data_IF_010880452533
#
_entry.id   IF_010880452533
#
_cell.length_a   1.000
_cell.length_b   1.000
_cell.length_c   1.000
_cell.angle_alpha   90.00
_cell.angle_beta   90.00
_cell.angle_gamma   90.00
#
_symmetry.space_group_name_H-M   'P 1'
#
loop_
_entity.id
_entity.type
_entity.pdbx_description
1 polymer ?
#
# COMPACT_ATOMS: atom_id res chain seq x y z
N UNK A 1 11.71 -62.81 -27.38
CA UNK A 1 10.23 -61.43 -26.70
C UNK A 1 9.76 -62.16 -25.56
N UNK A 2 8.96 -63.28 -25.61
CA UNK A 2 8.12 -63.68 -24.67
C UNK A 2 9.02 -64.84 -23.72
N UNK A 3 10.03 -65.22 -23.77
CA UNK A 3 10.11 -65.87 -22.56
C UNK A 3 10.60 -65.60 -21.47
N UNK A 4 11.12 -63.76 -21.55
CA UNK A 4 11.95 -63.14 -20.72
C UNK A 4 10.82 -62.60 -19.56
N UNK A 5 9.48 -62.23 -20.31
CA UNK A 5 8.38 -61.42 -19.61
C UNK A 5 7.76 -63.16 -18.75
N UNK A 6 8.15 -64.51 -19.07
CA UNK A 6 7.30 -65.07 -18.11
C UNK A 6 8.64 -65.39 -16.68
N UNK A 7 9.89 -65.38 -16.45
CA UNK A 7 11.06 -65.73 -15.59
C UNK A 7 10.55 -64.49 -14.70
N UNK A 8 9.91 -63.25 -15.19
CA UNK A 8 9.69 -61.99 -14.12
C UNK A 8 8.53 -62.51 -13.33
N UNK A 9 7.56 -63.88 -13.91
CA UNK A 9 6.61 -63.68 -13.08
C UNK A 9 6.81 -65.00 -11.59
N UNK A 10 7.80 -65.76 -11.96
CA UNK A 10 8.15 -66.60 -11.09
C UNK A 10 8.92 -66.48 -9.82
N UNK A 11 9.13 -65.00 -9.28
CA UNK A 11 9.87 -65.01 -8.13
C UNK A 11 8.74 -64.23 -6.97
N UNK A 12 7.77 -63.81 -7.52
CA UNK A 12 6.95 -63.34 -6.59
C UNK A 12 5.70 -64.04 -5.78
N UNK A 13 6.11 -65.31 -5.39
CA UNK A 13 4.95 -65.79 -4.43
C UNK A 13 5.23 -65.27 -2.84
N UNK A 14 4.66 -63.57 -2.59
CA UNK A 14 4.67 -63.20 -1.17
C UNK A 14 4.04 -63.28 -0.61
N UNK A 15 3.89 -63.95 0.04
CA UNK A 15 3.28 -63.74 1.00
C UNK A 15 2.58 -62.39 1.88
N UNK A 16 1.25 -62.81 2.17
CA UNK A 16 0.47 -61.78 2.27
C UNK A 16 0.63 -60.60 3.77
N UNK A 17 1.21 -61.51 4.49
CA UNK A 17 2.05 -61.12 5.49
C UNK A 17 2.95 -60.52 5.39
N UNK A 18 3.80 -60.49 4.05
CA UNK A 18 5.22 -59.67 3.68
C UNK A 18 4.99 -58.58 3.62
N UNK A 19 3.48 -59.14 2.50
CA UNK A 19 2.61 -57.79 1.91
C UNK A 19 2.63 -56.70 2.24
N UNK A 20 1.93 -57.21 3.70
CA UNK A 20 1.07 -56.04 5.06
C UNK A 20 2.49 -55.46 5.31
N UNK A 21 3.40 -56.09 5.38
CA UNK A 21 4.79 -55.59 6.81
C UNK A 21 5.67 -54.37 5.41
N UNK A 22 5.77 -54.54 4.09
CA UNK A 22 6.17 -53.81 3.01
C UNK A 22 5.39 -52.50 3.11
N UNK A 23 4.04 -52.80 2.59
CA UNK A 23 3.03 -52.00 2.94
C UNK A 23 3.43 -50.89 3.75
N UNK A 24 3.41 -51.28 5.49
CA UNK A 24 3.28 -50.62 6.23
C UNK A 24 4.44 -49.69 6.44
N UNK A 25 5.32 -50.19 6.51
CA UNK A 25 7.00 -49.66 5.84
C UNK A 25 7.01 -48.20 4.95
N UNK A 26 6.39 -48.74 3.69
CA UNK A 26 6.64 -47.55 3.15
C UNK A 26 5.18 -46.74 3.78
N UNK A 27 4.48 -46.48 4.23
CA UNK A 27 3.22 -45.69 5.17
C UNK A 27 4.09 -45.43 6.26
N UNK A 28 5.04 -45.69 6.83
CA UNK A 28 5.49 -45.21 8.23
C UNK A 28 6.87 -44.24 7.54
N UNK A 29 7.37 -44.43 6.10
CA UNK A 29 8.26 -43.66 5.84
C UNK A 29 7.66 -42.28 4.66
N UNK A 30 6.53 -42.45 3.97
CA UNK A 30 5.26 -41.35 3.92
C UNK A 30 5.53 -39.94 4.75
N UNK A 31 4.65 -40.54 6.04
CA UNK A 31 4.38 -40.32 7.30
C UNK A 31 5.50 -39.38 7.48
N UNK A 32 6.93 -39.64 7.36
CA UNK A 32 8.26 -39.29 7.75
C UNK A 32 8.37 -37.65 7.06
N UNK A 33 8.11 -37.60 5.71
CA UNK A 33 8.12 -36.25 5.39
C UNK A 33 7.05 -35.48 5.27
N UNK A 34 6.24 -35.54 6.48
CA UNK A 34 5.08 -34.35 6.53
C UNK A 34 5.77 -33.11 7.18
N UNK A 35 6.78 -33.13 7.98
CA UNK A 35 7.37 -32.32 8.88
C UNK A 35 8.02 -31.25 8.07
N UNK A 36 7.74 -30.59 7.11
CA UNK A 36 8.07 -29.56 6.80
C UNK A 36 6.53 -28.33 6.79
N UNK A 37 6.90 -27.42 8.05
CA UNK A 37 5.73 -26.15 7.67
C UNK A 37 5.79 -25.22 9.11
N UNK A 38 6.22 -25.08 9.90
CA UNK A 38 6.15 -24.49 10.94
C UNK A 38 7.63 -23.21 11.41
N UNK A 39 8.10 -22.75 10.24
CA UNK A 39 9.39 -21.75 10.57
C UNK A 39 8.09 -20.69 11.20
N UNK A 40 7.85 -20.88 12.45
CA UNK A 40 7.89 -19.32 13.67
C UNK A 40 9.11 -18.11 13.28
N UNK A 41 8.97 -17.75 12.27
CA UNK A 41 9.84 -16.51 12.31
C UNK A 41 10.02 -15.77 13.96
N UNK A 42 10.71 -16.03 14.57
CA UNK A 42 11.01 -15.48 15.65
C UNK A 42 11.17 -14.12 15.70
N UNK A 43 10.43 -13.28 16.29
CA UNK A 43 10.27 -11.74 16.29
C UNK A 43 11.19 -11.31 17.22
N UNK A 44 12.04 -10.40 16.56
CA UNK A 44 13.28 -9.74 17.55
C UNK A 44 12.13 -8.85 18.29
N UNK A 45 12.75 -8.74 19.98
CA UNK A 45 11.84 -7.51 20.70
C UNK A 45 12.99 -6.65 20.87
N UNK A 46 12.47 -5.03 20.22
CA UNK A 46 13.11 -3.79 20.25
C UNK A 46 12.69 -3.08 21.30
N UNK A 47 13.36 -2.63 22.30
CA UNK A 47 13.58 -1.65 23.30
C UNK A 47 14.17 -0.75 23.67
N UNK A 48 13.67 0.38 23.67
CA UNK A 48 14.45 1.51 24.42
C UNK A 48 13.85 3.05 24.84
N UNK A 49 14.62 4.22 25.13
CA UNK A 49 14.09 5.30 25.19
C UNK A 49 13.80 6.47 23.98
N UNK A 50 12.72 7.21 23.92
CA UNK A 50 12.81 8.06 22.92
C UNK A 50 12.87 9.70 24.14
N UNK A 51 13.52 10.25 23.58
CA UNK A 51 14.06 11.27 23.84
C UNK A 51 14.34 12.82 22.67
N UNK A 52 13.68 14.36 22.96
CA UNK A 52 14.27 15.58 22.68
C UNK A 52 15.36 15.85 22.65
N UNK A 53 15.97 16.74 21.95
CA UNK A 53 17.46 17.57 21.72
C UNK A 53 17.63 17.31 22.79
N UNK A 54 17.31 18.15 24.14
CA UNK A 54 17.59 18.22 25.37
C UNK A 54 17.44 17.33 26.20
N UNK A 55 17.66 15.77 26.09
CA UNK A 55 17.23 14.67 26.56
C UNK A 55 16.03 14.84 27.26
N UNK A 56 15.38 15.39 27.46
CA UNK A 56 14.11 14.98 28.02
C UNK A 56 13.16 13.86 27.31
N UNK A 57 12.44 13.00 28.19
CA UNK A 57 11.83 12.28 27.86
C UNK A 57 10.65 12.33 26.90
N UNK A 58 10.28 11.67 25.74
CA UNK A 58 9.22 12.34 24.94
C UNK A 58 8.12 11.10 25.43
N UNK A 59 6.84 11.50 25.57
CA UNK A 59 5.56 10.35 25.98
C UNK A 59 4.76 10.82 24.40
N UNK A 60 4.15 9.57 23.95
CA UNK A 60 3.34 9.91 23.13
C UNK A 60 4.06 9.49 21.73
N UNK A 61 5.47 9.12 21.37
CA UNK A 61 5.88 8.97 19.91
C UNK A 61 5.43 7.93 19.64
N UNK A 62 5.06 7.92 18.83
CA UNK A 62 4.76 6.82 18.16
C UNK A 62 5.95 6.05 17.07
N UNK A 63 5.60 4.93 17.19
CA UNK A 63 7.03 4.10 16.27
C UNK A 63 6.17 3.08 15.38
N UNK A 64 7.59 3.23 14.40
CA UNK A 64 7.40 3.03 13.30
C UNK A 64 8.82 1.71 12.81
N UNK A 65 8.24 0.43 11.81
CA UNK A 65 9.35 -0.07 11.87
C UNK A 65 9.37 -0.18 10.29
N UNK A 66 10.59 0.13 9.69
CA UNK A 66 10.67 0.17 7.92
C UNK A 66 9.83 0.47 6.74
N UNK A 67 9.23 1.82 7.87
CA UNK A 67 8.34 3.02 7.83
C UNK A 67 6.97 2.70 7.58
N UNK A 68 6.58 1.48 8.63
CA UNK A 68 5.04 1.41 8.82
C UNK A 68 4.57 1.25 10.13
N UNK A 69 3.59 1.97 10.41
CA UNK A 69 3.17 2.04 11.88
C UNK A 69 3.06 1.20 12.61
N UNK A 70 3.58 1.03 13.97
CA UNK A 70 3.41 -0.15 14.71
C UNK A 70 2.22 0.37 15.69
N UNK A 71 2.08 -0.34 16.93
CA UNK A 71 0.83 -0.32 17.88
C UNK A 71 1.71 0.47 18.85
N UNK A 72 3.50 0.31 18.74
CA UNK A 72 3.77 0.72 20.02
C UNK A 72 3.81 2.87 20.05
N UNK A 73 3.59 2.96 21.48
CA UNK A 73 3.58 4.56 21.56
C UNK A 73 4.30 4.56 22.89
N UNK A 74 5.51 5.60 22.93
CA UNK A 74 6.43 5.88 24.32
C UNK A 74 5.23 6.20 25.48
N UNK A 75 5.22 6.24 26.55
CA UNK A 75 5.13 6.27 28.32
C UNK A 75 5.59 7.59 28.31
N UNK A 76 5.23 7.56 29.60
CA UNK A 76 5.50 8.85 30.37
C UNK A 76 6.83 9.54 30.89
N UNK A 77 7.77 7.97 30.75
CA UNK A 77 9.42 7.63 30.85
C UNK A 77 9.94 7.99 29.69
N UNK A 78 9.10 8.10 28.24
CA UNK A 78 9.82 7.82 26.96
C UNK A 78 10.13 6.38 26.47
N UNK A 79 9.69 5.36 27.73
CA UNK A 79 10.01 4.06 27.13
C UNK A 79 9.48 3.81 26.12
N UNK A 80 9.83 2.48 25.07
CA UNK A 80 9.24 1.99 24.17
C UNK A 80 9.24 0.59 24.40
N UNK A 81 8.43 -0.95 23.65
CA UNK A 81 9.36 -1.90 23.34
C UNK A 81 8.24 -2.49 22.39
N UNK A 82 8.81 -3.18 21.08
CA UNK A 82 7.71 -3.48 20.47
C UNK A 82 8.56 -5.04 19.50
N UNK A 83 7.84 -5.42 19.14
CA UNK A 83 8.03 -7.39 18.20
C UNK A 83 8.70 -6.58 16.56
N UNK A 84 9.44 -6.51 16.40
CA UNK A 84 9.59 -6.61 14.81
C UNK A 84 10.60 -7.95 13.97
N UNK A 85 10.28 -7.79 13.23
CA UNK A 85 10.82 -9.25 12.46
C UNK A 85 12.42 -8.75 12.08
N UNK A 86 13.04 -10.41 12.35
CA UNK A 86 14.77 -9.91 12.20
C UNK A 86 15.18 -9.55 10.91
N UNK A 87 14.34 -9.22 10.10
CA UNK A 87 14.73 -8.83 8.29
C UNK A 87 14.35 -7.39 8.51
N UNK A 88 13.93 -6.56 9.63
CA UNK A 88 13.69 -5.18 9.77
C UNK A 88 14.78 -3.86 10.12
N UNK A 89 15.32 -3.34 9.46
CA UNK A 89 16.02 -2.62 8.93
C UNK A 89 16.09 -1.33 9.36
N UNK A 90 15.22 -0.55 9.98
CA UNK A 90 15.16 0.42 10.51
C UNK A 90 13.77 1.03 11.32
N UNK A 91 13.89 1.66 12.46
CA UNK A 91 13.19 2.18 13.25
C UNK A 91 13.09 3.61 13.51
N UNK A 92 11.66 4.18 13.43
CA UNK A 92 11.89 5.44 14.05
C UNK A 92 10.73 5.62 14.75
N UNK A 93 10.95 6.63 15.19
CA UNK A 93 10.01 7.33 16.20
C UNK A 93 9.80 9.33 15.62
N UNK A 94 7.97 9.13 16.19
CA UNK A 94 7.26 10.57 15.72
C UNK A 94 6.87 10.98 16.88
N UNK A 95 7.46 12.28 16.66
CA UNK A 95 5.79 13.27 17.73
C UNK A 95 5.40 14.12 17.21
N UNK A 96 4.24 14.57 16.80
CA UNK A 96 3.77 15.74 16.21
C UNK A 96 4.73 17.11 16.63
N UNK A 97 4.77 17.27 18.04
CA UNK A 97 5.27 18.57 18.71
C UNK A 97 6.81 18.33 19.31
N UNK A 98 7.26 17.23 18.69
CA UNK A 98 8.90 17.07 19.02
C UNK A 98 9.64 16.90 17.70
N UNK A 99 9.43 16.69 16.36
CA UNK A 99 9.42 16.01 14.96
C UNK A 99 10.21 14.40 15.25
N UNK A 100 11.13 14.30 14.31
CA UNK A 100 11.10 12.83 14.32
C UNK A 100 12.56 12.24 14.18
N UNK A 101 12.92 11.26 14.77
CA UNK A 101 14.31 10.31 14.69
C UNK A 101 13.78 8.81 14.33
N UNK A 102 15.05 8.87 13.41
CA UNK A 102 15.38 7.78 13.06
C UNK A 102 16.72 7.04 13.23
N UNK A 103 16.66 5.34 13.30
CA UNK A 103 18.19 4.46 13.17
C UNK A 103 18.19 3.15 12.94
N UNK A 104 18.95 2.48 11.98
CA UNK A 104 18.88 1.39 11.81
C UNK A 104 18.99 0.35 13.22
N UNK A 105 17.71 -0.77 13.11
CA UNK A 105 18.34 -2.02 13.42
C UNK A 105 18.81 -2.45 13.53
N UNK A 106 19.77 -3.17 12.58
CA UNK A 106 21.05 -4.17 12.50
C UNK A 106 20.76 -5.59 13.18
N UNK A 107 20.02 -5.28 14.08
CA UNK A 107 19.75 -6.83 14.68
C UNK A 107 19.63 -6.41 15.95
N UNK A 108 19.76 -5.27 16.41
CA UNK A 108 19.78 -4.59 17.87
C UNK A 108 18.61 -5.01 18.28
N UNK A 109 18.37 -5.32 20.03
CA UNK A 109 17.64 -5.14 20.96
C UNK A 109 17.08 -3.94 21.40
N UNK A 110 18.42 -3.08 21.58
CA UNK A 110 18.49 -1.94 22.50
C UNK A 110 18.47 -0.90 21.48
N UNK A 111 17.23 0.18 21.64
CA UNK A 111 17.87 1.61 20.35
C UNK A 111 17.23 2.84 21.07
N UNK A 112 17.98 3.44 21.32
CA UNK A 112 17.70 5.28 22.03
C UNK A 112 17.67 6.15 20.88
N UNK A 113 16.42 6.51 20.91
CA UNK A 113 16.01 7.48 19.72
C UNK A 113 16.22 8.84 19.78
N UNK A 114 16.65 9.98 19.35
CA UNK A 114 16.77 11.51 19.80
C UNK A 114 15.60 12.02 18.96
N UNK A 115 14.59 12.21 19.21
CA UNK A 115 13.98 13.31 17.88
C UNK A 115 14.14 14.49 18.05
N UNK A 116 14.34 14.79 16.44
CA UNK A 116 14.90 16.49 15.45
C UNK A 116 12.94 16.73 15.37
N UNK A 117 13.18 18.63 16.02
CA UNK A 117 12.22 19.23 15.32
C UNK A 117 12.21 19.59 14.21
N UNK A 118 13.69 19.79 13.80
CA UNK A 118 13.52 20.19 12.21
C UNK A 118 12.94 19.00 11.43
N UNK A 119 13.68 18.03 11.68
CA UNK A 119 12.87 16.69 10.80
C UNK A 119 11.16 16.29 11.25
N UNK A 120 10.31 17.17 10.24
CA UNK A 120 8.95 16.81 9.79
C UNK A 120 8.69 15.75 9.01
N UNK A 121 8.59 14.75 9.89
CA UNK A 121 8.24 13.30 8.80
C UNK A 121 6.40 13.60 8.50
N UNK A 122 7.10 14.10 7.12
CA UNK A 122 5.92 13.68 6.02
C UNK A 122 5.41 12.24 5.02
N UNK A 123 4.64 11.42 5.62
CA UNK A 123 4.14 10.17 5.82
C UNK A 123 4.62 9.81 3.82
N UNK A 124 4.90 10.38 2.98
CA UNK A 124 4.81 10.29 1.58
C UNK A 124 6.23 9.66 1.03
N UNK A 125 7.62 9.22 2.32
CA UNK A 125 8.57 8.58 2.20
C UNK A 125 8.26 7.02 1.80
N UNK A 126 7.78 6.78 2.55
CA UNK A 126 7.18 4.75 2.66
C UNK A 126 7.49 4.18 1.30
N UNK A 127 8.42 3.52 1.46
CA UNK A 127 7.88 2.12 0.15
C UNK A 127 6.16 1.66 0.21
N UNK A 128 5.33 1.63 -0.70
CA UNK A 128 4.46 1.16 -0.84
C UNK A 128 4.31 0.31 -0.71
N UNK A 129 3.79 -0.59 0.44
CA UNK A 129 3.41 -2.30 0.69
C UNK A 129 1.62 -1.42 0.39
N UNK A 130 1.47 -2.88 -0.17
CA UNK A 130 -0.01 -2.29 -0.87
C UNK A 130 -1.06 -3.14 -0.19
N UNK A 131 -2.17 -2.64 0.38
CA UNK A 131 -3.62 -3.09 0.90
C UNK A 131 -4.42 -2.08 1.46
N UNK A 132 -5.60 -2.13 1.04
CA UNK A 132 -6.63 -1.27 1.65
C UNK A 132 -7.06 -0.58 3.03
N UNK A 133 -6.92 0.80 3.61
CA UNK A 133 -8.61 0.80 3.85
C UNK A 133 -8.48 2.26 4.57
N UNK A 134 -9.54 3.15 3.74
CA UNK A 134 -9.81 4.03 4.36
C UNK A 134 -10.41 4.33 5.73
N UNK A 135 -9.92 4.66 6.54
CA UNK A 135 -11.11 5.74 7.57
C UNK A 135 -10.62 7.27 7.85
N UNK A 136 -11.23 8.45 7.30
CA UNK A 136 -12.15 9.12 8.14
C UNK A 136 -11.40 9.94 9.40
N UNK A 137 -10.76 10.90 9.45
CA UNK A 137 -11.19 11.54 10.55
C UNK A 137 -11.53 13.32 10.11
N UNK A 138 -12.13 13.53 10.72
CA UNK A 138 -12.90 15.57 10.88
C UNK A 138 -12.40 16.24 10.64
N UNK A 139 -12.85 17.36 10.35
CA UNK A 139 -12.82 18.54 10.33
C UNK A 139 -10.86 19.20 10.78
N UNK A 140 -10.79 19.66 8.86
CA UNK A 140 -9.44 20.31 8.98
C UNK A 140 -8.56 19.70 7.69
N UNK A 141 -8.64 19.75 6.89
CA UNK A 141 -7.14 19.03 5.80
C UNK A 141 -6.87 19.94 4.75
N UNK A 142 -6.19 20.66 5.13
CA UNK A 142 -5.49 21.64 3.91
C UNK A 142 -5.09 20.80 2.80
N UNK A 143 -5.59 21.24 1.46
CA UNK A 143 -5.06 21.04 0.11
C UNK A 143 -3.93 20.37 0.22
N UNK A 144 -3.54 18.88 0.07
CA UNK A 144 -2.33 18.16 0.19
C UNK A 144 -2.12 17.98 -1.36
N UNK A 145 -1.61 18.74 -2.56
CA UNK A 145 -1.05 18.46 -3.51
C UNK A 145 0.07 17.94 -3.65
N UNK A 146 -0.14 16.51 -4.19
CA UNK A 146 0.98 15.61 -3.83
C UNK A 146 1.41 15.12 -5.67
N UNK A 147 1.73 15.91 -5.98
CA UNK A 147 2.56 15.82 -7.25
C UNK A 147 3.68 14.65 -7.24
N UNK A 148 3.58 13.39 -7.12
CA UNK A 148 4.46 12.34 -6.93
C UNK A 148 4.55 11.34 -8.26
N UNK A 149 5.48 11.36 -9.42
CA UNK A 149 5.46 10.29 -10.04
C UNK A 149 3.73 10.07 -10.66
N UNK A 150 3.36 11.21 -11.60
CA UNK A 150 2.51 11.10 -12.42
C UNK A 150 1.10 11.57 -11.59
N UNK A 151 0.80 11.31 -10.49
CA UNK A 151 -0.51 11.45 -9.97
C UNK A 151 -0.57 13.21 -9.19
N UNK A 152 -2.09 13.04 -9.48
CA UNK A 152 -2.29 14.53 -8.76
C UNK A 152 -3.56 14.67 -8.22
N UNK A 153 -4.08 14.85 -7.07
CA UNK A 153 -5.21 14.98 -6.37
C UNK A 153 -6.03 16.23 -5.57
N UNK A 154 -6.48 16.06 -6.17
CA UNK A 154 -7.73 17.48 -5.40
C UNK A 154 -8.85 16.76 -4.96
N UNK A 155 -8.31 16.73 -3.28
CA UNK A 155 -9.51 16.52 -2.53
C UNK A 155 -10.48 17.72 -1.90
N UNK A 156 -11.71 17.53 -1.64
CA UNK A 156 -12.92 18.35 -1.90
C UNK A 156 -12.67 20.41 -2.88
N UNK A 157 -12.95 20.09 -4.17
CA UNK A 157 -12.82 21.11 -4.89
C UNK A 157 -13.86 21.99 -4.28
N UNK A 158 -13.34 23.09 -4.55
CA UNK A 158 -14.17 24.53 -4.46
C UNK A 158 -15.73 24.59 -5.10
N UNK A 159 -16.60 23.10 -5.26
CA UNK A 159 -17.50 23.46 -6.10
C UNK A 159 -18.80 24.46 -6.31
N UNK A 160 -18.76 25.41 -4.98
CA UNK A 160 -19.79 26.53 -5.16
C UNK A 160 -19.63 27.90 -6.00
N UNK A 161 -18.76 27.51 -7.21
CA UNK A 161 -17.97 28.24 -8.30
C UNK A 161 -17.97 28.02 -9.22
N UNK A 162 -18.56 26.68 -9.59
CA UNK A 162 -18.67 26.11 -11.20
C UNK A 162 -19.92 25.43 -11.44
N UNK A 163 -20.34 25.93 -12.81
CA UNK A 163 -21.33 25.31 -13.17
C UNK A 163 -21.77 23.81 -13.85
N UNK A 164 -20.47 23.62 -13.86
CA UNK A 164 -19.94 22.18 -14.39
C UNK A 164 -18.76 21.61 -14.24
N UNK A 165 -19.17 20.25 -14.66
CA UNK A 165 -17.32 19.94 -13.65
C UNK A 165 -16.40 19.81 -15.01
N UNK A 166 -16.61 20.08 -15.95
CA UNK A 166 -15.85 20.32 -16.65
C UNK A 166 -14.55 21.75 -16.56
N UNK A 167 -15.77 22.93 -15.91
CA UNK A 167 -14.68 23.97 -15.41
C UNK A 167 -14.36 23.85 -14.33
N UNK A 168 -15.03 22.94 -13.58
CA UNK A 168 -13.92 22.37 -11.89
C UNK A 168 -12.82 21.72 -12.71
N UNK A 169 -13.04 20.85 -13.15
CA UNK A 169 -11.51 20.37 -13.46
C UNK A 169 -10.54 20.95 -13.99
N UNK A 170 -10.74 22.13 -15.03
CA UNK A 170 -9.98 23.63 -16.03
C UNK A 170 -9.06 24.16 -14.22
N UNK A 171 -9.94 24.26 -13.23
CA UNK A 171 -9.82 25.28 -12.57
C UNK A 171 -8.80 24.28 -11.60
N UNK A 172 -9.39 23.44 -10.79
CA UNK A 172 -9.09 22.27 -9.86
C UNK A 172 -7.61 21.65 -9.81
N UNK A 173 -7.95 21.06 -11.33
CA UNK A 173 -6.53 20.01 -11.44
C UNK A 173 -5.35 20.61 -12.46
N UNK A 174 -4.38 20.36 -12.11
CA UNK A 174 -3.59 21.05 -12.54
C UNK A 174 -2.58 20.27 -14.11
N UNK A 175 -2.16 21.28 -15.07
CA UNK A 175 -1.89 20.13 -15.95
C UNK A 175 -2.90 19.82 -16.79
N UNK A 176 -4.03 19.83 -16.97
CA UNK A 176 -5.34 19.42 -18.01
C UNK A 176 -5.72 21.23 -18.35
N UNK A 177 -5.79 20.62 -20.00
CA UNK A 177 -6.42 21.56 -20.77
C UNK A 177 -8.03 20.96 -21.33
N UNK A 178 -8.94 22.04 -20.76
CA UNK A 178 -10.47 21.16 -21.20
C UNK A 178 -10.81 22.49 -22.40
N UNK A 179 -10.97 21.27 -23.48
CA UNK A 179 -12.01 22.06 -24.56
C UNK A 179 -13.42 21.42 -24.80
N UNK A 180 -14.63 21.95 -24.61
CA UNK A 180 -15.68 21.64 -24.09
C UNK A 180 -15.37 20.48 -23.45
N UNK A 181 -16.34 19.36 -23.64
CA UNK A 181 -16.50 18.18 -23.08
C UNK A 181 -15.26 17.04 -22.93
N UNK A 182 -14.10 17.49 -23.69
CA UNK A 182 -12.55 16.86 -23.54
C UNK A 182 -11.93 17.33 -22.83
N UNK A 183 -11.25 16.49 -22.26
CA UNK A 183 -10.13 16.86 -21.53
C UNK A 183 -8.43 16.34 -21.68
N UNK A 184 -7.46 17.02 -22.05
CA UNK A 184 -6.20 16.80 -22.37
C UNK A 184 -5.55 16.95 -21.34
N UNK A 185 -4.52 15.96 -21.32
CA UNK A 185 -3.60 16.18 -20.10
C UNK A 185 -2.15 16.66 -20.66
N UNK A 186 -1.69 17.37 -19.69
CA UNK A 186 0.08 18.23 -20.73
C UNK A 186 0.71 17.19 -20.51
N UNK A 187 1.62 17.06 -21.56
CA UNK A 187 3.12 16.43 -21.60
C UNK A 187 2.80 15.09 -21.84
N UNK A 188 1.23 14.67 -22.64
CA UNK A 188 0.83 13.24 -23.45
C UNK A 188 0.75 13.83 -24.44
N UNK A 189 1.62 13.15 -25.43
CA UNK A 189 2.14 13.48 -26.90
C UNK A 189 1.37 11.79 -26.98
N UNK A 190 0.59 11.89 -27.99
CA UNK A 190 -0.15 11.01 -28.83
C UNK A 190 0.83 10.41 -30.51
N UNK A 191 1.26 9.87 -31.02
CA UNK A 191 1.99 9.36 -32.31
C UNK A 191 0.98 9.36 -33.06
N UNK A 192 -0.18 11.18 -33.91
CA UNK A 192 -1.32 10.16 -34.75
C UNK A 192 -2.57 9.81 -34.26
N UNK A 193 -3.03 10.29 -32.98
CA UNK A 193 -4.66 10.24 -32.37
C UNK A 193 -4.64 11.21 -31.62
N UNK A 194 -6.43 10.93 -31.32
CA UNK A 194 -6.95 12.44 -30.33
C UNK A 194 -6.10 11.43 -29.03
N UNK A 195 -5.90 12.97 -28.26
CA UNK A 195 -4.91 12.56 -27.15
C UNK A 195 -5.86 12.68 -25.76
N UNK A 196 -7.20 12.31 -25.92
CA UNK A 196 -7.80 12.83 -24.69
C UNK A 196 -8.16 11.85 -23.90
N UNK A 197 -7.91 12.23 -22.42
CA UNK A 197 -8.09 11.73 -21.16
C UNK A 197 -9.82 10.53 -21.08
N UNK A 198 -9.51 9.49 -20.54
CA UNK A 198 -10.65 8.74 -19.99
C UNK A 198 -10.45 9.42 -18.92
N UNK A 199 -12.67 9.49 -18.48
CA UNK A 199 -13.00 9.54 -17.08
C UNK A 199 -13.53 8.32 -16.42
N UNK A 200 -12.84 8.08 -15.10
CA UNK A 200 -13.58 7.21 -14.47
C UNK A 200 -14.25 7.59 -13.12
N UNK A 201 -15.85 7.27 -13.13
CA UNK A 201 -16.34 7.89 -12.16
C UNK A 201 -17.01 7.12 -11.10
N UNK A 202 -16.48 6.81 -9.80
CA UNK A 202 -16.67 5.98 -8.89
C UNK A 202 -16.34 4.27 -9.30
N UNK A 203 -14.93 4.44 -10.12
CA UNK A 203 -14.86 3.01 -10.61
C UNK A 203 -15.20 2.40 -11.88
N UNK A 204 -16.21 3.65 -12.68
CA UNK A 204 -16.73 3.02 -14.06
C UNK A 204 -15.88 4.43 -14.81
N UNK A 205 -15.66 3.36 -15.78
CA UNK A 205 -14.76 3.91 -16.99
C UNK A 205 -16.36 4.61 -18.04
N UNK A 206 -15.80 6.14 -18.60
CA UNK A 206 -17.15 6.98 -19.24
C UNK A 206 -16.30 7.78 -19.67
N UNK A 207 -16.87 7.85 -21.22
CA UNK A 207 -15.86 8.83 -21.93
C UNK A 207 -16.32 10.53 -21.72
N UNK A 208 -17.85 10.33 -21.35
CA UNK A 208 -18.45 11.77 -20.34
C UNK A 208 -18.67 11.85 -19.20
N UNK A 209 -18.48 13.25 -18.84
CA UNK A 209 -19.12 13.42 -17.77
C UNK A 209 -20.38 14.48 -17.38
N UNK A 210 -20.80 14.97 -17.84
CA UNK A 210 -21.92 15.81 -18.17
C UNK A 210 -22.57 15.37 -16.64
N UNK A 211 -23.34 14.62 -16.76
CA UNK A 211 -24.16 14.30 -15.68
C UNK A 211 -23.79 14.06 -14.00
N UNK A 212 -22.33 14.18 -14.04
CA UNK A 212 -21.91 15.02 -12.63
C UNK A 212 -22.73 16.13 -12.36
N UNK A 213 -22.55 16.12 -11.40
CA UNK A 213 -22.84 17.58 -10.73
C UNK A 213 -21.37 17.90 -10.01
N UNK A 214 -21.32 19.04 -10.01
CA UNK A 214 -19.89 19.59 -9.38
C UNK A 214 -20.07 18.98 -8.01
N UNK A 215 -21.77 20.01 -7.11
CA UNK A 215 -21.97 19.48 -5.79
C UNK A 215 -21.48 18.19 -5.60
N UNK A 216 -21.30 17.22 -6.28
CA UNK A 216 -21.62 15.88 -5.38
C UNK A 216 -19.99 15.09 -6.05
N UNK A 217 -19.32 15.85 -6.44
CA UNK A 217 -17.95 15.55 -6.25
C UNK A 217 -17.31 15.30 -5.00
N UNK A 218 -16.66 14.54 -3.92
CA UNK A 218 -15.77 14.59 -3.11
C UNK A 218 -14.07 15.33 -4.05
N UNK A 219 -13.90 13.78 -4.63
CA UNK A 219 -12.20 14.46 -5.24
C UNK A 219 -12.03 14.04 -6.43
N UNK A 220 -11.17 14.61 -7.04
CA UNK A 220 -10.49 14.65 -8.55
C UNK A 220 -9.13 14.01 -8.59
N UNK A 221 -8.76 13.26 -9.26
CA UNK A 221 -7.69 12.56 -9.05
C UNK A 221 -7.07 12.35 -10.85
N UNK A 222 -5.61 12.87 -10.89
CA UNK A 222 -5.57 12.99 -12.29
C UNK A 222 -3.94 11.90 -12.65
N UNK A 223 -4.16 11.00 -12.90
CA UNK A 223 -3.58 9.76 -13.22
C UNK A 223 -2.94 9.67 -14.69
N UNK A 224 -1.68 10.01 -14.77
CA UNK A 224 -0.18 10.06 -15.88
C UNK A 224 0.64 8.76 -15.74
N UNK A 225 1.20 8.75 -16.77
CA UNK A 225 2.30 7.09 -17.44
C UNK A 225 1.80 6.26 -16.32
N UNK A 226 2.91 5.58 -16.00
CA UNK A 226 2.31 4.03 -15.45
C UNK A 226 1.20 4.14 -14.46
N UNK A 227 1.37 4.83 -13.79
CA UNK A 227 -0.07 4.84 -12.89
C UNK A 227 -1.31 4.58 -13.84
N UNK A 228 -1.78 4.64 -14.79
CA UNK A 228 -2.71 4.61 -16.05
C UNK A 228 -2.36 2.82 -16.23
N UNK A 229 -1.99 2.45 -16.01
CA UNK A 229 -1.53 0.67 -16.82
C UNK A 229 -2.39 0.00 -16.28
N UNK A 230 -3.28 -0.05 -15.44
CA UNK A 230 -4.55 -0.61 -14.30
C UNK A 230 -5.59 -0.19 -15.28
N UNK A 231 -5.40 0.73 -16.11
CA UNK A 231 -6.63 1.13 -17.01
C UNK A 231 -6.48 0.74 -18.19
N UNK A 232 -5.58 -0.74 -18.72
CA UNK A 232 -5.28 -0.86 -20.07
C UNK A 232 -4.59 0.17 -20.59
N UNK A 233 -5.21 0.18 -22.41
CA UNK A 233 -4.96 1.06 -23.60
C UNK A 233 -5.77 2.20 -23.50
N UNK A 234 -6.85 2.23 -23.42
CA UNK A 234 -7.60 3.38 -22.50
C UNK A 234 -7.19 4.71 -22.16
N UNK A 235 -6.12 3.98 -20.87
CA UNK A 235 -5.63 4.85 -19.95
C UNK A 235 -4.40 5.91 -20.70
N UNK A 236 -3.94 5.46 -21.35
CA UNK A 236 -2.96 5.69 -22.13
C UNK A 236 -2.61 6.80 -22.44
N UNK A 237 -3.74 7.85 -22.83
CA UNK A 237 -3.72 9.63 -22.40
C UNK A 237 -4.00 9.99 -21.25
N UNK A 238 -3.69 9.00 -20.52
CA UNK A 238 -4.51 9.58 -19.24
C UNK A 238 -5.31 9.19 -18.73
N UNK A 239 -5.83 9.40 -16.97
CA UNK A 239 -7.01 8.97 -16.62
C UNK A 239 -7.46 10.06 -15.43
N UNK A 240 -8.90 10.76 -15.44
CA UNK A 240 -9.42 11.80 -14.50
C UNK A 240 -10.39 10.87 -13.78
N UNK A 241 -10.17 10.16 -12.70
CA UNK A 241 -10.84 9.50 -11.34
C UNK A 241 -11.61 10.98 -10.69
N UNK A 242 -13.22 10.40 -10.83
CA UNK A 242 -14.00 11.53 -9.81
C UNK A 242 -14.51 10.25 -9.08
N UNK A 243 -14.47 11.01 -7.55
CA UNK A 243 -15.04 10.30 -6.75
C UNK A 243 -16.20 10.84 -6.41
N UNK A 244 -17.63 10.74 -6.12
CA UNK A 244 -18.62 11.27 -5.31
C UNK A 244 -19.09 10.63 -4.06
N UNK A 245 -19.72 11.59 -3.76
CA UNK A 245 -20.59 11.29 -2.14
C UNK A 245 -21.23 10.81 -2.40
N UNK A 246 -20.90 9.58 -1.54
CA UNK A 246 -22.50 8.27 -1.61
C UNK A 246 -23.16 9.17 -0.27
N UNK A 247 -23.93 8.23 -0.49
CA UNK A 247 -25.64 9.47 0.52
C UNK A 247 -25.46 9.34 1.75
N UNK A 248 -24.42 8.50 2.57
CA UNK A 248 -24.48 9.24 3.93
C UNK A 248 -23.05 10.35 4.19
N UNK A 249 -22.21 10.48 3.11
CA UNK A 249 -20.89 11.40 3.16
C UNK A 249 -21.21 12.96 2.92
N UNK A 250 -22.26 13.18 2.01
CA UNK A 250 -22.71 14.61 1.96
C UNK A 250 -23.27 15.37 3.34
N UNK A 251 -22.13 15.74 4.27
CA UNK A 251 -22.78 16.24 6.09
C UNK A 251 -21.76 18.30 5.21
#
# INVERSE_FOLDING_TARGET
>A
MIKEIISFRKCFKINNMEIKKVLLTVLSIIFSFVSNGQLSEKKLTISGKVSDSNLNPVKGAMIFIDSRKTSAVTGKTGKYSIKADRGSKEILALSPEKGAGKSDINGRSKIDLILDPSVTFKPDSLPKGEEDEMVEVGYGTMKKRNITSGKATVVRPRFSSYSNIYDLIKAEVPGVQVRGSSVYIQGISTFGGNAEAVFIVDGIITEQVNDVAPADVMSIQLLKGPSTAVYGIRGANGVILIKTFRGTEKK
#
